data_IF_166645713435
#
_entry.id   IF_166645713435
#
_cell.length_a   1.000
_cell.length_b   1.000
_cell.length_c   1.000
_cell.angle_alpha   90.00
_cell.angle_beta   90.00
_cell.angle_gamma   90.00
#
_symmetry.space_group_name_H-M   'P 1'
#
loop_
_entity.id
_entity.type
_entity.pdbx_description
1 polymer ?
#
# COMPACT_ATOMS: atom_id res chain seq x y z
N UNK A 1 14.72 8.86 -5.30
CA UNK A 1 15.07 7.47 -5.79
C UNK A 1 15.37 7.07 -4.53
N UNK A 2 14.77 5.78 -4.68
CA UNK A 2 14.17 4.81 -3.32
C UNK A 2 15.62 4.03 -2.53
N UNK A 3 17.08 4.56 -3.41
CA UNK A 3 17.95 3.72 -3.31
C UNK A 3 17.60 1.83 -4.09
N UNK A 4 19.13 1.34 -3.70
CA UNK A 4 18.92 0.02 -4.18
C UNK A 4 18.40 -1.11 -3.44
N UNK A 5 17.80 -1.98 -4.12
CA UNK A 5 17.11 -3.27 -3.40
C UNK A 5 17.92 -4.19 -2.61
N UNK A 6 17.69 -4.26 -1.34
CA UNK A 6 18.07 -5.47 -0.45
C UNK A 6 17.66 -6.89 -0.62
N UNK A 7 16.54 -7.16 -1.44
CA UNK A 7 16.24 -8.92 -1.82
C UNK A 7 15.36 -8.17 -3.10
N UNK A 8 15.21 -9.55 -3.91
CA UNK A 8 14.21 -9.95 -4.65
C UNK A 8 13.35 -11.28 -4.99
N UNK A 9 12.19 -11.66 -4.37
CA UNK A 9 11.84 -12.24 -4.34
C UNK A 9 10.44 -13.17 -5.21
N UNK A 10 10.87 -14.36 -5.33
CA UNK A 10 9.26 -14.65 -6.01
C UNK A 10 8.50 -15.22 -5.70
N UNK A 11 7.81 -15.36 -4.20
CA UNK A 11 7.31 -16.47 -3.12
C UNK A 11 6.59 -17.57 -4.00
N UNK A 12 5.95 -17.02 -4.76
CA UNK A 12 4.67 -18.03 -5.56
C UNK A 12 5.52 -18.61 -6.97
N UNK A 13 6.34 -18.43 -7.57
CA UNK A 13 6.99 -18.56 -8.44
C UNK A 13 5.59 -18.14 -9.87
N UNK A 14 5.36 -16.89 -9.70
CA UNK A 14 3.95 -15.83 -10.55
C UNK A 14 4.78 -15.01 -11.44
N UNK A 15 6.57 -15.02 -11.46
CA UNK A 15 6.65 -13.64 -11.80
C UNK A 15 6.12 -12.15 -11.57
N UNK A 16 5.66 -12.45 -10.16
CA UNK A 16 5.01 -10.97 -9.59
C UNK A 16 6.58 -10.84 -8.20
N UNK A 17 7.65 -10.44 -8.83
CA UNK A 17 8.65 -10.07 -8.59
C UNK A 17 8.33 -8.95 -7.07
N UNK A 18 9.24 -9.48 -5.73
CA UNK A 18 9.00 -8.18 -4.68
C UNK A 18 10.59 -8.11 -4.77
N UNK A 19 10.29 -6.57 -5.11
CA UNK A 19 11.64 -5.76 -4.37
C UNK A 19 11.75 -5.54 -3.22
N UNK A 20 12.50 -5.74 -2.55
CA UNK A 20 12.80 -5.34 -1.02
C UNK A 20 13.85 -4.25 -1.13
N UNK A 21 13.29 -3.12 -0.24
CA UNK A 21 13.44 -1.76 -0.37
C UNK A 21 13.62 -1.47 1.63
N UNK A 22 14.40 -0.59 2.46
CA UNK A 22 14.38 -0.33 3.56
C UNK A 22 13.10 0.42 4.10
N UNK A 23 11.96 0.79 3.78
CA UNK A 23 10.69 1.26 3.82
C UNK A 23 9.84 1.23 3.08
N UNK A 24 9.95 0.27 2.20
CA UNK A 24 8.97 -0.40 1.42
C UNK A 24 9.04 -1.41 0.78
N UNK A 25 8.47 -2.59 0.52
CA UNK A 25 8.14 -3.34 -0.44
C UNK A 25 7.67 -2.98 -1.87
N UNK A 26 7.75 -2.84 -3.53
CA UNK A 26 7.31 -2.70 -4.58
C UNK A 26 7.54 -4.25 -5.62
N UNK A 27 6.59 -4.40 -5.85
CA UNK A 27 5.97 -5.26 -6.75
C UNK A 27 6.31 -5.16 -8.22
N UNK A 28 6.90 -6.09 -9.08
CA UNK A 28 7.27 -5.55 -9.88
C UNK A 28 6.54 -6.95 -10.97
N UNK A 29 5.92 -6.65 -12.08
CA UNK A 29 4.97 -7.99 -12.90
C UNK A 29 5.32 -7.27 -14.46
N UNK A 30 5.92 -8.00 -15.25
CA UNK A 30 6.47 -7.91 -16.75
C UNK A 30 6.83 -6.22 -16.53
N UNK A 31 7.94 -6.63 -15.85
CA UNK A 31 8.57 -4.58 -15.97
C UNK A 31 7.64 -3.90 -15.41
N UNK A 32 6.77 -3.68 -15.46
CA UNK A 32 5.93 -2.33 -14.41
C UNK A 32 5.99 -2.93 -12.80
N UNK A 33 5.57 -1.43 -12.17
CA UNK A 33 5.04 -1.51 -10.89
C UNK A 33 3.76 -2.02 -11.12
N UNK A 34 3.68 -2.71 -10.24
CA UNK A 34 1.97 -3.43 -9.67
C UNK A 34 1.21 -3.46 -8.38
N UNK A 35 2.57 -2.71 -7.62
CA UNK A 35 2.11 -2.52 -6.63
C UNK A 35 3.21 -2.07 -5.50
N UNK A 36 2.87 -1.69 -4.46
CA UNK A 36 3.92 -1.71 -2.68
C UNK A 36 2.76 -2.38 -1.89
N UNK A 37 4.35 -2.17 -1.03
CA UNK A 37 3.84 -1.96 0.52
C UNK A 37 4.74 -1.41 1.23
N UNK A 38 4.01 -0.60 2.15
CA UNK A 38 4.88 0.16 3.31
C UNK A 38 4.23 -0.15 4.73
N UNK A 39 5.41 -0.59 5.76
CA UNK A 39 5.14 -0.37 7.14
C UNK A 39 5.95 0.52 7.54
N UNK A 40 6.19 1.51 7.02
CA UNK A 40 7.32 2.35 7.86
C UNK A 40 6.44 3.86 7.79
N UNK A 41 7.03 4.80 8.57
CA UNK A 41 6.57 6.25 9.00
C UNK A 41 7.22 7.23 7.97
N UNK A 42 7.98 6.68 7.20
CA UNK A 42 9.06 7.25 5.92
C UNK A 42 8.54 7.40 4.96
N UNK A 43 7.20 6.73 4.66
CA UNK A 43 6.85 6.56 2.97
C UNK A 43 5.34 6.82 3.89
N UNK A 44 4.97 8.20 2.82
CA UNK A 44 3.43 8.70 2.99
C UNK A 44 2.88 9.01 1.66
N UNK A 45 1.69 8.58 1.29
CA UNK A 45 0.84 8.68 0.55
C UNK A 45 0.68 10.01 -0.01
N UNK A 46 0.46 10.61 -1.38
CA UNK A 46 0.26 11.56 -1.78
C UNK A 46 -0.49 12.90 -1.12
N UNK A 47 -1.81 12.01 0.20
CA UNK A 47 -2.15 13.45 0.75
C UNK A 47 -1.47 12.86 2.41
N UNK A 48 -0.38 12.66 3.18
CA UNK A 48 0.17 12.72 3.85
C UNK A 48 0.46 11.39 4.76
N UNK A 49 -0.42 10.42 4.50
CA UNK A 49 -0.73 9.41 5.15
C UNK A 49 0.20 8.20 5.27
N UNK A 50 0.79 7.74 6.82
CA UNK A 50 1.75 6.93 7.00
C UNK A 50 1.68 6.41 8.24
N UNK A 51 2.80 5.45 8.35
CA UNK A 51 2.46 4.13 9.13
C UNK A 51 2.19 5.05 10.80
N UNK A 52 1.50 5.02 11.40
CA UNK A 52 1.18 5.38 12.52
C UNK A 52 0.02 7.08 12.86
N UNK A 53 -0.53 7.29 11.64
CA UNK A 53 -1.50 7.86 11.25
C UNK A 53 -2.73 7.50 11.68
N UNK A 54 -3.42 8.45 12.30
CA UNK A 54 -4.85 7.93 12.96
C UNK A 54 -5.70 7.33 12.07
N UNK A 55 -6.48 6.59 12.27
CA UNK A 55 -7.76 6.61 11.32
C UNK A 55 -8.99 8.17 11.46
N UNK A 56 -8.72 8.79 12.01
CA UNK A 56 -9.33 10.02 11.60
C UNK A 56 -8.17 11.13 11.01
N UNK A 57 -6.90 10.93 10.68
CA UNK A 57 -6.15 11.34 9.22
C UNK A 57 -6.63 10.78 8.45
N UNK A 58 -6.96 9.36 8.33
CA UNK A 58 -6.96 8.91 7.21
C UNK A 58 -8.58 9.11 6.55
N UNK A 59 -9.86 9.42 7.27
CA UNK A 59 -10.88 10.17 6.96
C UNK A 59 -10.91 11.03 6.43
N UNK A 60 -10.16 12.16 7.68
CA UNK A 60 -10.28 13.45 7.00
C UNK A 60 -9.89 14.02 5.81
N UNK A 61 -8.76 12.83 5.08
CA UNK A 61 -7.66 12.97 3.98
C UNK A 61 -8.95 12.28 2.84
N UNK A 62 -9.31 11.30 3.22
CA UNK A 62 -9.75 10.29 2.23
C UNK A 62 -11.14 10.31 1.86
N UNK A 63 -11.90 10.61 2.69
CA UNK A 63 -13.13 10.55 3.36
C UNK A 63 -13.88 8.82 3.39
N UNK A 64 -14.46 8.34 3.08
CA UNK A 64 -15.31 7.00 2.98
C UNK A 64 -15.00 6.21 2.43
N UNK A 65 -14.40 4.77 2.89
CA UNK A 65 -13.44 3.95 2.16
C UNK A 65 -14.59 3.18 0.82
N UNK A 66 -14.27 3.36 -0.29
CA UNK A 66 -15.00 2.05 -0.98
C UNK A 66 -15.44 0.82 -1.05
N UNK A 67 -14.44 0.29 0.13
CA UNK A 67 -14.70 -0.82 0.40
C UNK A 67 -14.63 -1.27 2.26
N UNK A 68 -14.52 -1.92 3.17
CA UNK A 68 -14.08 -1.96 4.44
C UNK A 68 -14.49 -3.33 4.68
N UNK A 69 -13.59 -4.37 5.22
CA UNK A 69 -13.47 -5.00 6.02
C UNK A 69 -12.86 -5.48 7.06
N UNK A 70 -12.41 -6.12 8.25
CA UNK A 70 -11.53 -6.79 9.03
C UNK A 70 -10.76 -7.75 8.50
N UNK A 71 -9.76 -8.06 8.79
CA UNK A 71 -8.77 -9.30 8.41
C UNK A 71 -7.61 -8.67 9.33
N UNK A 72 -7.61 -10.03 10.12
CA UNK A 72 -6.70 -10.63 11.65
C UNK A 72 -7.16 -9.38 12.36
N UNK A 73 -6.51 -8.91 13.41
CA UNK A 73 -6.57 -7.82 14.02
C UNK A 73 -6.41 -6.40 13.58
N UNK A 74 -6.85 -6.19 12.11
CA UNK A 74 -6.41 -4.85 11.46
C UNK A 74 -8.10 -5.02 10.57
N UNK A 75 -8.68 -3.35 10.39
CA UNK A 75 -9.43 -3.33 9.38
C UNK A 75 -8.87 -2.37 8.44
N UNK A 76 -9.14 -3.28 6.88
CA UNK A 76 -8.92 -2.54 6.04
C UNK A 76 -9.60 -1.44 5.66
N UNK A 77 -9.21 -0.86 5.06
CA UNK A 77 -10.25 0.55 4.15
C UNK A 77 -9.32 0.58 3.27
N UNK A 78 -10.25 0.38 2.15
CA UNK A 78 -10.25 0.23 0.21
C UNK A 78 -10.36 1.50 -0.03
N UNK A 79 -9.94 2.10 -1.17
CA UNK A 79 -9.91 3.08 -2.03
C UNK A 79 -9.87 3.24 -3.49
N UNK A 80 -10.54 3.03 -3.92
CA UNK A 80 -10.23 3.06 -5.69
C UNK A 80 -9.83 4.03 -6.49
N UNK A 81 -8.81 4.56 -7.01
CA UNK A 81 -8.77 5.24 -7.96
C UNK A 81 -8.03 4.42 -8.87
N UNK A 82 -7.84 5.50 -10.23
CA UNK A 82 -7.47 5.07 -11.80
C UNK A 82 -5.98 5.76 -11.80
N UNK A 83 -5.06 4.74 -12.47
CA UNK A 83 -3.49 5.11 -12.68
C UNK A 83 -3.56 6.35 -13.73
N UNK A 84 -2.57 6.93 -14.68
CA UNK A 84 -2.27 7.39 -15.49
C UNK A 84 -2.50 7.03 -16.78
N UNK A 85 -2.83 5.82 -17.00
CA UNK A 85 -2.91 5.00 -18.23
C UNK A 85 -4.48 4.30 -18.03
N UNK A 86 -5.39 5.13 -16.86
CA UNK A 86 -7.01 4.12 -16.46
C UNK A 86 -7.32 3.67 -16.27
N UNK A 87 -5.74 2.42 -15.43
CA UNK A 87 -5.85 1.16 -14.86
C UNK A 87 -7.02 1.33 -13.78
N UNK A 88 -7.19 0.27 -12.84
CA UNK A 88 -7.73 0.39 -11.71
C UNK A 88 -7.41 -0.10 -10.77
N UNK A 89 -6.94 0.83 -9.80
CA UNK A 89 -6.25 0.48 -8.66
C UNK A 89 -6.89 0.39 -7.31
N UNK A 90 -6.21 0.03 -6.27
CA UNK A 90 -6.55 0.23 -5.30
C UNK A 90 -5.64 0.47 -3.66
N UNK A 91 -5.95 1.61 -3.28
CA UNK A 91 -5.22 1.74 -2.19
C UNK A 91 -5.49 1.36 -0.84
N UNK A 92 -4.79 0.37 -0.29
CA UNK A 92 -5.29 -0.14 0.77
C UNK A 92 -4.89 0.78 2.35
N UNK A 93 -5.45 0.75 3.01
CA UNK A 93 -4.81 1.08 4.30
C UNK A 93 -5.33 0.46 5.56
N UNK A 94 -4.64 -0.12 6.65
CA UNK A 94 -4.95 -1.59 7.60
C UNK A 94 -4.68 -0.08 8.78
N UNK A 95 -5.84 -0.74 9.68
CA UNK A 95 -5.71 0.58 10.83
C UNK A 95 -5.80 -0.88 12.20
N UNK A 96 -4.91 -0.38 13.19
CA UNK A 96 -5.22 -1.14 14.11
C UNK A 96 -4.83 -0.63 15.05
N UNK A 97 -5.45 -0.79 15.90
CA UNK A 97 -5.59 0.15 17.41
C UNK A 97 -6.06 1.86 17.09
N UNK A 98 -6.56 2.26 16.31
CA UNK A 98 -7.18 3.75 15.77
C UNK A 98 -5.90 4.09 15.19
N UNK A 99 -5.06 3.36 14.86
CA UNK A 99 -4.00 3.83 13.65
C UNK A 99 -3.39 2.83 12.60
N UNK A 100 -3.13 3.48 11.54
CA UNK A 100 -2.06 2.92 10.46
C UNK A 100 -1.01 1.66 10.65
N UNK A 101 -0.77 0.72 10.53
CA UNK A 101 -0.38 -0.26 10.69
C UNK A 101 0.39 -0.64 9.27
N UNK A 102 -0.06 -0.58 8.20
CA UNK A 102 0.28 -0.21 6.48
C UNK A 102 -0.54 0.23 5.66
N UNK A 103 0.11 0.70 4.55
CA UNK A 103 -0.45 1.26 3.20
C UNK A 103 0.17 0.04 2.59
N UNK A 104 -1.12 -0.22 2.10
CA UNK A 104 -0.75 -0.97 0.46
C UNK A 104 -0.79 -0.40 -1.11
N UNK A 105 -0.97 -0.17 -2.37
CA UNK A 105 -1.09 -0.27 -3.48
C UNK A 105 -1.45 -0.92 -4.48
N UNK A 106 -2.32 -1.80 -5.60
CA UNK A 106 -2.16 -2.17 -6.04
C UNK A 106 -2.74 -1.91 -7.55
N UNK A 107 -2.72 -2.39 -8.55
CA UNK A 107 -3.16 -2.16 -10.18
C UNK A 107 -4.34 -3.36 -9.91
N UNK A 108 -5.57 -3.51 -10.36
CA UNK A 108 -6.29 -4.15 -10.19
C UNK A 108 -6.32 -4.92 -11.82
#
# INVERSE_FOLDING_TARGET
MIGRETEITDPNNSKHYRYQYKDMEVVITKGIVTGFVSKTNNVATKRGIRQGSTLRDVLDNYGDSSMKFSYDESVLYEYRFASLDNKSCLLRIAIKNDRVEYISGRLE
#
